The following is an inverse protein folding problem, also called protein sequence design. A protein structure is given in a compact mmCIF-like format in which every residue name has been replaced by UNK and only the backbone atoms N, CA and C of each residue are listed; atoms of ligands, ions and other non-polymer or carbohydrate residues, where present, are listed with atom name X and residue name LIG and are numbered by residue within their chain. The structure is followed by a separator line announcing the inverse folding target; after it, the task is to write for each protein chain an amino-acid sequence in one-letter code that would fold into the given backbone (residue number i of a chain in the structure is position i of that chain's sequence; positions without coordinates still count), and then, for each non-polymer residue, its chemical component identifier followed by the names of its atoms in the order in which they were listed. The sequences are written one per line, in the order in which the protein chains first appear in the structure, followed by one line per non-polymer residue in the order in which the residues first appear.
data_IF_619120693844
#
_entry.id   IF_619120693844
#
_cell.length_a   1.000
_cell.length_b   1.000
_cell.length_c   1.000
_cell.angle_alpha   90.00
_cell.angle_beta   90.00
_cell.angle_gamma   90.00
#
_symmetry.space_group_name_H-M   'P 1'
#
loop_
_entity.id
_entity.type
_entity.pdbx_description
1 polymer ?
#
# COMPACT_ATOMS: atom_id res chain seq x y z
N UNK A 1 -24.09 14.03 16.67
CA UNK A 1 -23.56 14.30 15.10
C UNK A 1 -22.60 12.79 14.72
N UNK A 2 -23.25 11.71 14.33
CA UNK A 2 -23.20 10.29 13.76
C UNK A 2 -22.32 10.87 12.15
N UNK A 3 -21.50 10.46 12.33
CA UNK A 3 -20.35 10.71 11.03
C UNK A 3 -20.96 9.88 10.05
N UNK A 4 -21.10 10.16 9.00
CA UNK A 4 -21.16 9.13 7.72
C UNK A 4 -19.93 8.33 7.34
N UNK A 5 -20.06 7.47 8.21
CA UNK A 5 -19.05 6.69 8.19
C UNK A 5 -18.48 5.80 6.93
N UNK A 6 -17.92 6.12 6.13
CA UNK A 6 -17.56 6.04 4.61
C UNK A 6 -17.33 4.33 4.55
N UNK A 7 -17.61 3.90 3.75
CA UNK A 7 -17.35 2.18 3.74
C UNK A 7 -16.34 1.47 3.35
N UNK A 8 -15.70 2.64 2.97
CA UNK A 8 -14.21 2.83 2.16
C UNK A 8 -13.20 2.05 3.59
N UNK A 9 -12.82 2.30 5.20
CA UNK A 9 -12.46 1.49 5.93
C UNK A 9 -12.97 0.26 5.68
N UNK A 10 -13.99 -0.29 5.90
CA UNK A 10 -14.93 -2.10 5.43
C UNK A 10 -14.51 -2.60 4.33
N UNK A 11 -14.61 -1.81 3.41
CA UNK A 11 -14.26 -1.63 1.83
C UNK A 11 -12.33 -2.13 1.87
N UNK A 12 -12.01 -1.64 2.73
CA UNK A 12 -10.34 -2.49 2.11
C UNK A 12 -10.24 -3.59 3.30
N UNK A 13 -10.81 -3.66 4.50
CA UNK A 13 -10.27 -4.56 4.98
C UNK A 13 -10.83 -5.85 4.53
N UNK A 14 -12.36 -5.60 4.11
CA UNK A 14 -12.97 -7.10 2.89
C UNK A 14 -12.10 -7.40 1.75
N UNK A 15 -11.67 -6.33 1.12
CA UNK A 15 -10.92 -6.31 -0.01
C UNK A 15 -9.28 -7.57 0.27
N UNK A 16 -8.93 -6.96 1.23
CA UNK A 16 -7.35 -7.41 1.94
C UNK A 16 -7.44 -8.65 2.42
N UNK A 17 -8.85 -9.20 3.29
CA UNK A 17 -8.83 -10.61 4.61
C UNK A 17 -10.00 -11.08 3.60
N UNK A 18 -10.86 -11.46 2.48
CA UNK A 18 -11.76 -11.78 2.65
C UNK A 18 -11.94 -12.17 1.40
N UNK A 19 -11.11 -11.41 -0.10
CA UNK A 19 -10.50 -11.34 -1.19
C UNK A 19 -11.75 -10.89 -1.70
N UNK A 20 -12.76 -9.99 -1.67
CA UNK A 20 -14.09 -9.77 -1.72
C UNK A 20 -13.98 -8.77 -3.48
N UNK A 21 -14.42 -9.71 -4.70
CA UNK A 21 -14.60 -9.00 -5.82
C UNK A 21 -15.41 -7.14 -6.03
N UNK A 22 -16.64 -7.79 -5.46
CA UNK A 22 -17.53 -6.21 -4.69
C UNK A 22 -16.79 -5.41 -4.29
N UNK A 23 -16.37 -5.64 -3.23
CA UNK A 23 -16.05 -4.57 -1.46
C UNK A 23 -14.03 -4.28 -2.62
N UNK A 24 -13.66 -5.02 -3.34
CA UNK A 24 -12.39 -4.85 -4.01
C UNK A 24 -13.04 -3.66 -4.93
N UNK A 25 -13.48 -3.65 -5.54
CA UNK A 25 -13.70 -2.30 -6.40
C UNK A 25 -14.51 -1.13 -5.75
N UNK A 26 -15.08 -1.22 -4.61
CA UNK A 26 -15.80 -0.41 -3.54
C UNK A 26 -14.32 0.87 -3.06
N UNK A 27 -13.07 -0.37 -2.69
CA UNK A 27 -11.81 0.07 -2.27
C UNK A 27 -11.17 0.77 -3.20
N UNK A 28 -11.72 0.07 -4.47
CA UNK A 28 -10.59 1.34 -5.29
C UNK A 28 -10.99 2.43 -5.46
N UNK A 29 -12.27 2.28 -5.78
CA UNK A 29 -13.07 3.93 -5.79
C UNK A 29 -12.58 4.65 -5.11
N UNK A 30 -12.37 4.68 -3.64
CA UNK A 30 -12.49 4.85 -2.54
C UNK A 30 -10.90 5.58 -2.38
N UNK A 31 -10.18 4.67 -2.61
CA UNK A 31 -8.19 4.80 -2.90
C UNK A 31 -8.28 5.84 -4.25
N UNK A 32 -8.77 5.53 -5.08
CA UNK A 32 -8.84 6.67 -6.12
C UNK A 32 -9.49 7.90 -5.97
N UNK A 33 -10.61 8.06 -5.11
CA UNK A 33 -10.69 9.68 -4.51
C UNK A 33 -10.27 10.27 -3.61
N UNK A 34 -9.31 9.40 -3.05
CA UNK A 34 -8.39 10.23 -1.78
C UNK A 34 -7.50 10.33 -2.38
N UNK A 35 -6.53 9.58 -2.93
CA UNK A 35 -5.26 9.72 -3.82
C UNK A 35 -5.38 11.04 -4.65
N UNK A 36 -6.92 11.43 -5.83
CA UNK A 36 -7.07 12.21 -6.30
C UNK A 36 -7.20 13.96 -5.63
N UNK A 37 -7.67 13.53 -4.65
CA UNK A 37 -7.81 14.83 -3.23
C UNK A 37 -6.48 14.85 -2.65
N UNK A 38 -5.81 13.98 -2.43
CA UNK A 38 -4.47 14.57 -1.80
C UNK A 38 -3.20 15.01 -2.77
N UNK A 39 -3.42 14.37 -4.13
CA UNK A 39 -2.43 14.91 -5.56
C UNK A 39 -2.16 16.37 -5.05
N UNK A 40 -2.37 17.26 -5.59
CA UNK A 40 -2.20 18.92 -5.83
C UNK A 40 -1.07 18.87 -4.37
N UNK A 41 -1.21 18.50 -3.15
CA UNK A 41 -0.08 18.59 -2.42
C UNK A 41 1.32 18.22 -2.73
N UNK A 42 1.49 17.16 -3.80
CA UNK A 42 2.62 16.32 -3.89
C UNK A 42 2.67 16.74 -5.58
N UNK A 43 2.21 16.68 -6.48
CA UNK A 43 2.25 16.49 -7.95
C UNK A 43 2.01 18.28 -8.60
N UNK A 44 1.31 18.77 -7.00
CA UNK A 44 0.61 20.30 -7.48
C UNK A 44 -0.49 20.40 -8.82
N UNK A 45 -1.02 21.25 -8.67
CA UNK A 45 -2.47 21.15 -9.06
C UNK A 45 -2.55 20.87 -10.68
N UNK A 46 -3.78 20.75 -11.25
CA UNK A 46 -3.95 20.74 -12.32
C UNK A 46 -3.73 21.63 -13.51
N UNK A 47 -2.30 21.54 -13.71
CA UNK A 47 -2.25 22.96 -14.88
C UNK A 47 -2.09 22.15 -16.47
N UNK A 48 -2.46 21.54 -16.91
CA UNK A 48 -2.48 20.74 -18.00
C UNK A 48 -3.57 20.70 -18.56
N UNK A 49 -4.07 21.10 -20.02
CA UNK A 49 -5.02 20.73 -20.77
C UNK A 49 -5.24 19.63 -21.35
N UNK A 50 -6.56 18.92 -21.82
CA UNK A 50 -6.41 18.33 -22.98
C UNK A 50 -5.73 17.15 -22.55
N UNK A 51 -4.94 16.53 -23.24
CA UNK A 51 -4.31 14.88 -23.34
C UNK A 51 -3.62 14.80 -22.43
N UNK A 52 -2.81 16.23 -21.79
CA UNK A 52 -1.90 15.77 -19.97
C UNK A 52 -3.04 16.22 -19.51
N UNK A 53 -3.93 16.44 -18.81
CA UNK A 53 -5.24 16.26 -18.20
C UNK A 53 -5.47 14.75 -18.37
N UNK A 54 -5.93 14.00 -19.25
CA UNK A 54 -5.94 12.27 -19.17
C UNK A 54 -4.70 12.03 -18.48
N UNK A 55 -3.29 12.29 -19.30
CA UNK A 55 -2.33 11.57 -18.89
C UNK A 55 -2.52 11.57 -16.87
N UNK A 56 -2.06 12.83 -16.68
CA UNK A 56 -2.20 12.53 -15.22
C UNK A 56 -3.56 12.12 -14.88
N UNK A 57 -4.68 11.89 -15.18
CA UNK A 57 -5.47 11.00 -14.80
C UNK A 57 -5.30 9.61 -14.86
N UNK A 58 -4.63 8.85 -15.41
CA UNK A 58 -4.04 7.67 -15.91
C UNK A 58 -3.11 7.33 -14.64
N UNK A 59 -2.04 8.71 -14.50
CA UNK A 59 -1.48 8.04 -13.62
C UNK A 59 -1.49 7.92 -12.32
N UNK A 60 -2.72 8.98 -11.48
CA UNK A 60 -3.24 9.24 -10.66
C UNK A 60 -4.14 7.95 -10.36
N UNK A 61 -4.70 7.34 -11.36
CA UNK A 61 -5.45 6.02 -11.00
C UNK A 61 -4.76 5.04 -10.73
N UNK A 62 -3.35 4.97 -11.60
CA UNK A 62 -2.52 3.80 -11.46
C UNK A 62 -1.52 3.40 -10.22
N UNK A 63 -1.60 4.49 -9.62
CA UNK A 63 -1.27 5.17 -8.12
C UNK A 63 -1.75 4.31 -7.17
N UNK A 64 -3.49 4.84 -7.23
CA UNK A 64 -4.20 4.39 -6.93
C UNK A 64 -4.39 2.77 -6.61
N UNK A 65 -4.15 2.02 -7.93
CA UNK A 65 -4.51 1.14 -7.93
C UNK A 65 -3.05 -0.17 -7.29
N UNK A 66 -1.87 0.71 -7.91
CA UNK A 66 -0.56 -0.29 -7.11
C UNK A 66 -0.31 0.02 -5.79
N UNK A 67 -1.40 1.15 -5.10
CA UNK A 67 -1.47 1.03 -3.59
C UNK A 67 -2.51 0.43 -3.08
N UNK A 68 -3.36 0.07 -3.53
CA UNK A 68 -4.76 -0.83 -3.22
C UNK A 68 -3.94 -2.67 -3.28
N UNK A 69 -2.85 -2.66 -4.55
CA UNK A 69 -2.33 -4.40 -4.84
C UNK A 69 -1.61 -4.29 -3.40
N UNK A 70 -0.49 -3.48 -3.17
CA UNK A 70 0.14 -3.14 -2.43
C UNK A 70 -0.05 -3.41 -1.01
N UNK A 71 -1.41 -2.89 -0.51
CA UNK A 71 -1.92 -3.05 0.78
C UNK A 71 -2.65 -4.30 1.02
N UNK A 72 -3.06 -4.73 0.00
CA UNK A 72 -3.71 -6.38 -0.26
C UNK A 72 -2.95 -6.90 -0.20
N UNK A 73 -1.31 -6.96 -0.07
CA UNK A 73 -0.70 -8.40 -0.24
C UNK A 73 -0.41 -9.17 0.56
N UNK A 74 -0.29 -10.92 0.95
CA UNK A 74 -0.04 -11.11 1.79
C UNK A 74 0.99 -12.21 2.02
N UNK A 75 1.16 -12.73 2.65
CA UNK A 75 2.31 -13.97 2.74
C UNK A 75 1.87 -15.04 1.25
N UNK A 76 0.62 -15.54 1.61
CA UNK A 76 -0.12 -16.30 0.34
C UNK A 76 -0.44 -16.07 -0.82
N UNK A 77 -0.03 -13.86 -1.46
CA UNK A 77 -0.39 -13.49 -2.41
C UNK A 77 1.17 -14.40 -3.10
N UNK A 78 0.79 -14.88 -4.15
CA UNK A 78 1.73 -15.68 -5.22
C UNK A 78 3.07 -14.43 -5.78
N UNK A 79 4.55 -14.77 -5.23
CA UNK A 79 5.62 -14.11 -5.19
C UNK A 79 5.66 -12.87 -4.59
N UNK A 80 4.67 -12.82 -3.36
CA UNK A 80 4.35 -11.28 -2.84
C UNK A 80 5.65 -11.79 -0.99
N UNK A 81 5.21 -13.35 -0.70
CA UNK A 81 6.20 -14.20 0.30
C UNK A 81 7.36 -13.47 0.38
N UNK A 82 7.87 -13.10 1.63
CA UNK A 82 9.63 -13.46 1.96
C UNK A 82 10.09 -14.48 2.15
N UNK A 83 11.32 -14.27 1.26
CA UNK A 83 12.31 -15.96 1.32
C UNK A 83 12.84 -16.62 2.36
N UNK A 84 11.87 -16.06 3.85
CA UNK A 84 11.47 -16.66 4.75
C UNK A 84 10.43 -17.10 5.47
N UNK A 85 9.97 -17.18 3.86
CA UNK A 85 8.58 -18.33 4.04
C UNK A 85 7.71 -17.45 4.50
N UNK A 86 7.52 -16.26 4.33
CA UNK A 86 6.21 -15.15 5.20
C UNK A 86 6.11 -14.78 6.75
N UNK A 87 7.53 -15.69 7.45
CA UNK A 87 6.92 -15.97 8.49
C UNK A 87 7.73 -14.48 9.34
N UNK A 88 8.31 -13.34 8.82
CA UNK A 88 8.94 -12.26 9.09
C UNK A 88 10.07 -12.67 10.20
N UNK A 89 10.35 -13.87 10.62
CA UNK A 89 11.67 -14.03 11.80
C UNK A 89 12.41 -15.09 10.72
N UNK A 90 13.53 -15.14 11.56
CA UNK A 90 14.60 -16.04 11.23
C UNK A 90 15.35 -16.13 12.81
N UNK A 91 15.99 -17.84 12.82
CA UNK A 91 16.58 -18.09 13.63
C UNK A 91 17.66 -16.50 14.03
N UNK A 92 18.02 -16.60 15.04
CA UNK A 92 18.96 -15.62 15.66
C UNK A 92 20.58 -17.12 16.31
N UNK A 93 21.11 -17.49 15.49
CA UNK A 93 22.10 -18.19 16.06
C UNK A 93 23.40 -18.25 17.13
N UNK A 94 23.19 -16.58 17.08
CA UNK A 94 24.42 -16.03 18.23
C UNK A 94 23.37 -16.08 19.91
N UNK A 95 22.44 -15.32 19.55
CA UNK A 95 21.07 -15.63 20.65
C UNK A 95 20.91 -17.06 21.12
N UNK A 96 20.99 -17.78 20.05
CA UNK A 96 20.12 -19.25 20.80
C UNK A 96 21.51 -20.22 21.01
N UNK A 97 22.87 -19.76 20.58
CA UNK A 97 23.39 -20.42 21.29
C UNK A 97 24.09 -20.15 22.72
N UNK A 98 24.36 -18.77 22.69
CA UNK A 98 24.12 -18.08 24.43
C UNK A 98 23.00 -18.59 25.12
N UNK A 99 21.92 -18.35 24.97
CA UNK A 99 20.97 -19.06 25.74
C UNK A 99 20.72 -20.66 25.55
N UNK A 100 21.60 -21.08 24.87
CA UNK A 100 21.27 -22.71 25.06
C UNK A 100 19.39 -22.87 24.28
N UNK A 101 18.64 -21.64 23.70
CA UNK A 101 17.65 -22.13 23.05
C UNK A 101 17.11 -21.64 21.77
N UNK A 102 16.40 -21.94 21.32
CA UNK A 102 15.92 -21.42 20.33
C UNK A 102 15.77 -19.94 19.72
N UNK A 103 16.45 -19.06 19.46
CA UNK A 103 16.04 -17.22 19.79
C UNK A 103 15.49 -17.28 18.29
N UNK A 104 14.60 -15.92 18.05
CA UNK A 104 14.27 -15.32 17.00
C UNK A 104 14.61 -13.98 16.70
N UNK A 105 14.98 -13.77 15.61
CA UNK A 105 15.42 -12.85 15.23
C UNK A 105 14.42 -11.74 13.92
N UNK A 106 13.83 -10.47 13.91
CA UNK A 106 13.43 -10.30 13.12
C UNK A 106 13.86 -10.36 11.44
N UNK A 107 13.40 -10.83 10.57
CA UNK A 107 14.13 -11.19 9.48
C UNK A 107 14.75 -9.78 8.68
N UNK A 108 15.62 -9.75 8.31
CA UNK A 108 17.02 -9.03 7.51
C UNK A 108 16.09 -8.67 6.41
N UNK A 109 15.61 -9.12 5.59
CA UNK A 109 14.96 -9.22 4.18
C UNK A 109 14.08 -8.50 4.07
N UNK A 110 13.21 -8.53 4.92
CA UNK A 110 11.70 -8.35 4.97
C UNK A 110 11.81 -7.22 6.37
N UNK A 111 12.52 -6.72 6.84
CA UNK A 111 12.19 -5.92 8.38
C UNK A 111 11.16 -6.40 8.97
N UNK A 112 11.09 -7.84 9.63
CA UNK A 112 10.04 -8.52 10.21
C UNK A 112 8.56 -8.10 9.28
N UNK A 113 8.06 -7.92 8.25
CA UNK A 113 7.19 -7.86 7.78
C UNK A 113 6.77 -9.40 7.00
N UNK A 114 7.62 -10.09 6.90
CA UNK A 114 6.61 -11.32 5.70
C UNK A 114 6.68 -11.47 4.84
N UNK A 115 6.97 -9.88 4.31
CA UNK A 115 6.45 -10.06 2.37
C UNK A 115 7.83 -9.25 2.40
N UNK A 116 7.97 -9.49 1.01
CA UNK A 116 9.12 -8.83 -0.27
C UNK A 116 8.89 -7.32 -0.17
N UNK A 117 10.12 -6.52 -0.12
CA UNK A 117 10.23 -5.13 -0.30
C UNK A 117 9.31 -4.90 -1.27
N UNK A 118 8.93 -3.64 -1.38
CA UNK A 118 8.44 -3.27 -2.31
C UNK A 118 9.10 -2.10 -3.13
N UNK A 119 10.08 -2.35 -4.24
CA UNK A 119 11.13 -0.97 -4.47
C UNK A 119 10.77 0.03 -5.26
N UNK A 120 10.50 1.21 -5.16
CA UNK A 120 10.37 2.72 -5.56
C UNK A 120 10.36 2.32 -6.70
N UNK A 121 11.48 2.38 -7.49
CA UNK A 121 11.51 1.62 -9.03
C UNK A 121 10.70 1.05 -9.63
N UNK A 122 9.93 -0.17 -9.08
CA UNK A 122 9.03 -0.69 -9.55
C UNK A 122 7.71 -0.09 -9.98
N UNK A 123 7.28 0.45 -8.84
CA UNK A 123 6.16 1.57 -8.32
C UNK A 123 6.16 2.53 -10.08
N UNK A 124 7.53 2.75 -10.12
CA UNK A 124 8.30 4.35 -10.49
C UNK A 124 7.49 3.57 -12.10
N UNK A 125 8.36 2.47 -12.64
CA UNK A 125 8.72 1.91 -14.24
C UNK A 125 6.84 1.62 -14.12
N UNK A 126 6.10 0.87 -13.36
CA UNK A 126 4.69 0.50 -13.83
C UNK A 126 3.86 1.69 -13.77
N UNK A 127 4.39 3.10 -13.95
CA UNK A 127 3.47 4.11 -14.20
C UNK A 127 4.28 4.99 -15.26
N UNK A 128 5.18 4.78 -15.58
CA UNK A 128 5.81 5.60 -16.99
C UNK A 128 5.81 4.91 -17.75
N UNK A 129 5.32 4.00 -17.70
CA UNK A 129 4.41 2.57 -19.12
C UNK A 129 3.17 3.41 -19.61
N UNK A 130 2.56 4.15 -18.75
CA UNK A 130 1.46 4.78 -18.94
C UNK A 130 1.40 6.20 -19.39
N UNK A 131 2.39 6.73 -19.26
CA UNK A 131 2.26 8.37 -18.85
C UNK A 131 3.84 8.84 -19.50
N UNK A 132 4.53 8.07 -20.04
CA UNK A 132 5.99 8.63 -20.10
C UNK A 132 6.81 8.43 -19.16
N UNK A 133 8.04 8.99 -19.45
CA UNK A 133 9.21 8.99 -17.89
C UNK A 133 9.32 10.33 -17.36
N UNK A 134 9.22 9.69 -15.89
CA UNK A 134 9.36 11.02 -14.90
C UNK A 134 10.70 11.46 -15.09
N UNK A 135 11.13 13.14 -14.47
CA UNK A 135 12.60 13.10 -14.28
C UNK A 135 12.56 12.63 -12.88
N UNK A 136 13.83 12.21 -12.46
CA UNK A 136 14.31 12.21 -11.20
C UNK A 136 13.79 13.08 -10.09
N UNK A 137 13.27 14.43 -10.15
CA UNK A 137 12.92 15.59 -9.50
C UNK A 137 11.22 15.14 -9.36
N UNK A 138 10.88 14.79 -10.28
CA UNK A 138 9.57 14.64 -9.85
C UNK A 138 8.75 13.48 -9.76
N UNK A 139 9.83 12.18 -9.75
CA UNK A 139 9.75 11.11 -9.01
C UNK A 139 9.79 11.48 -7.67
N UNK A 140 10.90 11.63 -7.21
CA UNK A 140 11.34 11.89 -6.09
C UNK A 140 10.83 12.49 -4.38
N UNK A 141 10.59 13.55 -5.03
CA UNK A 141 9.72 14.66 -4.64
C UNK A 141 8.28 15.06 -4.94
N UNK A 142 7.98 13.62 -5.79
CA UNK A 142 6.08 13.82 -5.99
C UNK A 142 5.43 12.83 -6.32
N UNK A 143 5.78 12.04 -7.22
CA UNK A 143 5.19 10.87 -7.18
C UNK A 143 5.11 9.57 -6.43
N UNK A 144 6.54 9.57 -6.05
CA UNK A 144 6.72 9.16 -4.94
C UNK A 144 6.27 8.89 -3.15
N UNK A 145 6.35 9.87 -3.28
CA UNK A 145 5.65 10.41 -1.69
C UNK A 145 4.27 10.69 -1.93
N UNK A 146 3.27 10.82 -2.84
CA UNK A 146 1.68 10.45 -3.05
C UNK A 146 1.58 9.07 -2.94
N UNK A 147 2.18 8.41 -3.71
CA UNK A 147 2.00 7.02 -3.74
C UNK A 147 2.46 6.37 -2.40
N UNK A 148 3.43 6.53 -1.78
CA UNK A 148 3.24 6.24 -0.06
C UNK A 148 2.36 6.93 0.52
N UNK A 149 1.81 8.16 0.25
CA UNK A 149 0.75 8.95 1.42
C UNK A 149 -0.28 7.91 1.09
N UNK A 150 -0.77 7.30 -0.13
CA UNK A 150 -2.09 6.81 -0.52
C UNK A 150 -2.22 5.45 -0.03
N UNK A 151 -0.84 4.40 0.38
CA UNK A 151 -0.35 3.20 0.70
C UNK A 151 -0.71 3.61 2.26
N UNK A 152 0.45 4.34 2.92
CA UNK A 152 -0.19 5.04 4.53
C UNK A 152 -1.99 5.05 4.78
N UNK A 153 -2.40 6.13 3.97
CA UNK A 153 -4.08 5.89 4.49
C UNK A 153 -4.73 4.77 4.04
N UNK A 154 -4.55 3.87 3.85
CA UNK A 154 -4.98 2.08 3.45
C UNK A 154 -4.88 1.82 4.91
N UNK A 155 -3.89 1.76 5.38
CA UNK A 155 -3.49 1.08 6.67
C UNK A 155 -3.87 2.08 7.70
N UNK A 156 -4.04 2.98 7.57
CA UNK A 156 -4.66 3.81 8.40
C UNK A 156 -6.52 3.37 8.31
N UNK A 157 -6.72 3.23 7.58
CA UNK A 157 -8.66 3.36 7.41
C UNK A 157 -8.59 2.00 8.24
N UNK A 158 -7.71 0.88 7.76
CA UNK A 158 -7.47 -0.22 8.84
C UNK A 158 -7.48 -0.44 9.81
N UNK A 159 -6.48 0.24 10.61
CA UNK A 159 -6.31 0.80 12.08
C UNK A 159 -7.82 1.24 12.95
N UNK A 160 -8.23 2.38 11.88
CA UNK A 160 -9.27 3.19 12.07
C UNK A 160 -10.97 2.31 12.54
N UNK A 161 -10.72 1.52 11.16
CA UNK A 161 -11.79 -0.27 11.10
C UNK A 161 -11.68 -0.87 12.55
N UNK A 162 -10.49 -1.55 12.71
CA UNK A 162 -10.20 -2.02 14.29
C UNK A 162 -10.35 -1.39 14.86
N UNK A 163 -9.93 -0.78 15.44
CA UNK A 163 -10.59 0.30 16.48
C UNK A 163 -11.85 0.21 16.75
N UNK A 164 -12.75 0.57 15.73
CA UNK A 164 -14.24 0.20 15.94
C UNK A 164 -14.81 -0.82 16.01
N UNK A 165 -14.42 -2.22 15.39
CA UNK A 165 -14.75 -2.97 15.41
C UNK A 165 -13.73 -4.29 16.01
N UNK A 166 -13.14 -4.13 16.49
CA UNK A 166 -11.93 -4.83 17.12
C UNK A 166 -12.35 -4.90 18.58
N UNK A 167 -13.29 -3.97 19.16
CA UNK A 167 -13.82 -4.38 20.80
C UNK A 167 -15.13 -5.24 20.84
N UNK A 168 -15.44 -5.49 19.63
CA UNK A 168 -16.46 -7.14 18.81
C UNK A 168 -16.06 -8.24 19.25
N UNK A 169 -14.95 -8.44 18.82
CA UNK A 169 -14.18 -9.76 18.90
C UNK A 169 -13.00 -10.06 19.94
N UNK A 170 -13.14 -10.38 21.03
CA UNK A 170 -12.23 -11.01 21.42
C UNK A 170 -12.76 -13.03 22.42
#
# INVERSE_FOLDING_TARGET
MVQKHNGAGMALVMARYCKDLGDAKKALLAVQAECTKIAPRYVGGNKERGHGMALRRVALRRVAELALEHYCRTADTPGAACRCGGRGTVRDLELSKLHGKPMDKACPRCGGTGLRPILGSQVRRAIEVLVGQFTRGQWERGWHPLYLAVLAWCHQQESTTQARYGYVTR
#
